data_IF_652930211955
#
_entry.id   IF_652930211955
#
_cell.length_a   1.000
_cell.length_b   1.000
_cell.length_c   1.000
_cell.angle_alpha   90.00
_cell.angle_beta   90.00
_cell.angle_gamma   90.00
#
_symmetry.space_group_name_H-M   'P 1'
#
loop_
_entity.id
_entity.type
_entity.pdbx_description
1 polymer ?
#
# COMPACT_ATOMS: atom_id res chain seq x y z
N UNK A 1 -11.81 17.89 14.27
CA UNK A 1 -11.17 18.71 14.57
C UNK A 1 -10.60 19.70 13.52
N UNK A 2 -11.08 20.65 12.86
CA UNK A 2 -10.37 21.22 12.01
C UNK A 2 -9.38 22.28 12.79
N UNK A 3 -8.06 22.30 11.86
CA UNK A 3 -7.02 23.35 12.22
C UNK A 3 -7.47 24.59 11.11
N UNK A 4 -7.46 25.86 11.46
CA UNK A 4 -7.90 27.09 11.12
C UNK A 4 -6.27 27.53 10.66
N UNK A 5 -5.77 27.22 9.95
CA UNK A 5 -3.98 27.86 9.95
C UNK A 5 -3.64 27.19 8.73
N UNK A 6 -3.39 28.79 7.77
CA UNK A 6 -2.75 28.37 6.44
C UNK A 6 -2.46 26.97 5.62
N UNK A 7 -3.24 26.31 5.01
CA UNK A 7 -3.28 24.85 4.28
C UNK A 7 -1.16 24.35 4.81
N UNK A 8 -0.96 23.81 5.16
CA UNK A 8 -0.12 22.63 5.33
C UNK A 8 -0.69 21.61 4.13
N UNK A 9 -0.35 21.27 3.20
CA UNK A 9 -0.89 20.07 1.85
C UNK A 9 -0.54 18.96 3.10
N UNK A 10 -0.97 18.42 3.75
CA UNK A 10 -1.09 17.52 4.14
C UNK A 10 -1.05 16.22 3.35
N UNK A 11 0.08 15.23 3.14
CA UNK A 11 0.00 14.60 2.02
C UNK A 11 0.08 12.85 3.41
N UNK A 12 -1.40 12.47 2.88
CA UNK A 12 -1.43 11.00 2.82
C UNK A 12 -1.54 9.90 2.17
N UNK A 13 -0.72 9.06 2.16
CA UNK A 13 -0.55 8.30 1.20
C UNK A 13 -0.95 6.60 1.77
N UNK A 14 -1.93 6.24 0.35
CA UNK A 14 -2.14 4.70 0.65
C UNK A 14 -0.62 3.29 0.05
N UNK A 15 -0.35 3.23 1.17
CA UNK A 15 0.87 2.30 1.17
C UNK A 15 0.28 0.70 0.40
N UNK A 16 0.34 -0.13 -0.87
CA UNK A 16 0.13 -1.69 -0.83
C UNK A 16 1.03 -2.18 -1.26
N UNK A 17 1.79 -3.15 -0.27
CA UNK A 17 2.94 -3.60 -0.55
C UNK A 17 2.99 -5.33 0.13
N UNK A 18 4.24 -5.71 -0.17
CA UNK A 18 4.89 -6.70 0.75
C UNK A 18 4.73 -6.19 2.26
N UNK A 19 4.79 -6.94 3.31
CA UNK A 19 5.56 -6.76 4.54
C UNK A 19 6.17 -7.92 5.13
N UNK A 20 6.97 -8.47 5.81
CA UNK A 20 8.03 -9.50 6.75
C UNK A 20 8.19 -8.93 8.15
N UNK A 21 7.66 -9.65 9.22
CA UNK A 21 8.42 -9.78 10.33
C UNK A 21 9.51 -9.51 11.12
N UNK A 22 10.47 -10.18 10.54
CA UNK A 22 11.91 -10.04 10.70
C UNK A 22 12.50 -9.82 9.17
N UNK A 23 13.32 -8.71 9.16
CA UNK A 23 14.09 -8.24 8.21
C UNK A 23 13.12 -6.81 7.64
N UNK A 24 14.00 -6.10 6.64
CA UNK A 24 12.89 -4.37 5.96
C UNK A 24 13.01 -4.85 4.23
N UNK A 25 11.93 -5.09 4.25
CA UNK A 25 11.26 -4.97 2.82
C UNK A 25 10.07 -4.25 2.74
N UNK A 26 9.26 -4.01 1.57
CA UNK A 26 8.50 -3.48 1.41
C UNK A 26 7.42 -2.44 1.97
N UNK A 27 6.39 -2.44 2.22
CA UNK A 27 5.91 -1.60 4.06
C UNK A 27 6.88 -1.39 5.12
N UNK A 28 7.51 -2.92 5.43
CA UNK A 28 8.04 -2.03 6.66
C UNK A 28 9.61 -1.13 6.23
N UNK A 29 9.80 -0.64 5.29
CA UNK A 29 11.37 -0.40 4.86
C UNK A 29 10.33 1.22 4.36
N UNK A 30 9.19 1.16 3.55
CA UNK A 30 8.47 2.40 3.45
C UNK A 30 7.91 3.48 3.87
N UNK A 31 7.55 2.63 5.16
CA UNK A 31 6.94 3.45 6.52
C UNK A 31 7.77 4.23 7.18
N UNK A 32 8.56 4.07 7.45
CA UNK A 32 9.56 4.79 8.40
C UNK A 32 10.07 5.89 7.86
N UNK A 33 10.48 5.67 6.40
CA UNK A 33 11.40 7.34 6.22
C UNK A 33 10.02 7.90 5.12
N UNK A 34 8.68 7.25 4.92
CA UNK A 34 7.87 8.24 4.86
C UNK A 34 7.46 9.24 6.03
N UNK A 35 7.44 8.90 7.26
CA UNK A 35 6.93 9.42 7.93
C UNK A 35 7.54 9.93 8.77
N UNK A 36 9.05 10.07 8.78
CA UNK A 36 10.09 11.17 8.98
C UNK A 36 10.31 12.01 8.55
N UNK A 37 9.59 11.83 6.88
CA UNK A 37 9.27 13.18 6.16
C UNK A 37 8.14 13.87 6.62
N UNK A 38 7.52 13.48 7.03
CA UNK A 38 6.11 14.49 7.28
C UNK A 38 4.64 13.72 6.82
N UNK A 39 4.93 12.66 6.30
CA UNK A 39 4.01 11.85 5.30
C UNK A 39 3.31 11.30 6.16
N UNK A 40 1.69 11.01 5.98
CA UNK A 40 0.70 9.81 6.83
C UNK A 40 0.58 8.76 6.28
N UNK A 41 0.67 7.94 6.72
CA UNK A 41 1.20 6.35 6.12
C UNK A 41 0.09 5.12 6.18
N UNK A 42 -1.05 5.18 5.44
CA UNK A 42 -1.93 3.70 5.56
C UNK A 42 -1.27 2.82 4.97
N UNK A 43 -1.25 1.41 5.77
CA UNK A 43 -0.20 0.05 5.03
C UNK A 43 -1.70 -0.71 4.89
N UNK A 44 -1.87 -1.28 3.49
CA UNK A 44 -2.57 -2.40 3.12
C UNK A 44 -1.39 -3.43 2.38
N UNK A 45 -0.99 -4.54 4.02
CA UNK A 45 -0.04 -5.74 3.47
C UNK A 45 -0.25 -6.45 2.49
N UNK A 46 0.19 -6.96 0.91
CA UNK A 46 -0.61 -7.52 -0.24
C UNK A 46 0.19 -8.81 0.31
N UNK A 47 1.23 -9.22 1.53
CA UNK A 47 1.62 -10.50 2.09
C UNK A 47 1.74 -10.21 3.48
N UNK A 48 1.53 -10.91 4.64
CA UNK A 48 2.24 -10.22 5.48
C UNK A 48 3.08 -11.98 6.10
N UNK A 49 4.26 -11.89 6.10
CA UNK A 49 5.20 -13.34 6.03
C UNK A 49 6.17 -13.22 7.31
N UNK A 50 6.68 -14.19 7.51
CA UNK A 50 7.73 -13.98 9.14
C UNK A 50 9.22 -13.51 8.46
N UNK A 51 9.60 -13.46 7.44
CA UNK A 51 10.59 -13.17 6.54
C UNK A 51 10.81 -13.19 5.05
N UNK A 52 11.77 -12.78 4.52
CA UNK A 52 12.07 -12.93 3.36
C UNK A 52 12.00 -14.41 2.53
N UNK A 53 11.43 -14.13 1.30
CA UNK A 53 11.72 -15.43 0.43
C UNK A 53 12.91 -15.98 -0.08
N UNK A 54 14.19 -15.42 0.02
CA UNK A 54 15.50 -16.06 0.36
C UNK A 54 15.74 -16.70 1.50
N UNK A 55 14.69 -17.25 2.19
CA UNK A 55 15.12 -17.64 3.42
C UNK A 55 14.54 -19.47 3.43
N UNK A 56 15.32 -20.60 4.00
CA UNK A 56 14.58 -21.73 3.84
C UNK A 56 13.05 -22.04 4.29
N UNK A 57 12.68 -21.11 5.35
CA UNK A 57 11.65 -21.54 5.74
C UNK A 57 10.84 -19.81 6.04
N UNK A 58 9.53 -20.21 5.43
CA UNK A 58 8.33 -18.85 4.94
C UNK A 58 7.25 -19.19 5.62
N UNK A 59 6.63 -18.83 6.59
CA UNK A 59 5.12 -18.44 7.09
C UNK A 59 4.53 -17.59 7.11
N UNK A 60 3.35 -17.26 6.77
CA UNK A 60 2.51 -15.95 6.64
C UNK A 60 1.42 -16.03 6.18
N UNK A 61 0.72 -14.82 5.93
CA UNK A 61 -0.48 -14.77 4.98
C UNK A 61 -0.43 -14.21 3.91
N UNK A 62 -1.40 -14.43 2.72
CA UNK A 62 -1.14 -13.83 1.66
C UNK A 62 -2.47 -13.07 1.08
N UNK A 63 -2.58 -11.84 0.99
CA UNK A 63 -3.96 -11.19 0.82
C UNK A 63 -4.92 -11.39 -0.48
N UNK A 64 -6.22 -11.62 -0.10
CA UNK A 64 -6.53 -12.13 -1.37
C UNK A 64 -7.02 -10.97 -1.96
N UNK A 65 -7.73 -10.96 -3.22
CA UNK A 65 -8.20 -9.87 -3.83
C UNK A 65 -9.36 -9.39 -3.32
N UNK A 66 -10.45 -10.39 -3.20
CA UNK A 66 -11.40 -10.03 -1.88
C UNK A 66 -11.26 -9.55 -0.42
N UNK A 67 -10.34 -10.09 0.61
CA UNK A 67 -9.93 -9.46 1.40
C UNK A 67 -9.40 -7.87 1.42
N UNK A 68 -8.91 -7.59 0.06
CA UNK A 68 -8.40 -5.95 -0.15
C UNK A 68 -9.51 -5.15 -0.29
N UNK A 69 -10.78 -5.82 -0.93
CA UNK A 69 -12.17 -4.89 -1.54
C UNK A 69 -12.34 -4.65 0.08
N UNK A 70 -12.44 -5.77 0.99
CA UNK A 70 -13.10 -5.52 1.76
C UNK A 70 -12.65 -4.58 3.14
N UNK A 71 -11.27 -4.53 2.73
CA UNK A 71 -10.57 -3.58 3.70
C UNK A 71 -10.80 -2.26 2.96
N UNK A 72 -10.30 -2.23 1.59
CA UNK A 72 -10.82 -0.67 0.94
C UNK A 72 -12.14 -0.51 1.15
N UNK A 73 -13.55 -1.34 0.76
CA UNK A 73 -14.70 -0.58 1.55
C UNK A 73 -14.95 -0.21 3.03
N UNK A 74 -14.52 -1.50 3.87
CA UNK A 74 -14.33 -0.70 5.44
C UNK A 74 -13.99 0.83 5.30
N UNK A 75 -12.64 1.22 4.53
CA UNK A 75 -12.13 2.53 4.77
C UNK A 75 -13.43 3.73 3.79
N UNK A 76 -13.50 3.28 2.85
CA UNK A 76 -14.54 4.07 1.93
C UNK A 76 -15.81 4.35 2.66
N UNK A 77 -16.52 3.43 3.46
CA UNK A 77 -17.44 3.33 4.79
C UNK A 77 -17.60 4.08 5.68
N UNK A 78 -16.29 4.31 6.33
CA UNK A 78 -15.72 5.41 7.21
C UNK A 78 -15.61 6.73 6.63
N UNK A 79 -15.35 6.75 5.36
CA UNK A 79 -15.00 8.41 4.79
C UNK A 79 -13.36 8.48 4.66
N UNK A 80 -12.71 7.40 4.65
CA UNK A 80 -11.24 7.76 5.20
C UNK A 80 -10.51 7.40 3.98
N UNK A 81 -11.22 8.33 2.65
CA UNK A 81 -10.42 8.14 1.57
C UNK A 81 -9.52 9.44 1.35
N UNK A 82 -9.48 10.03 1.77
CA UNK A 82 -8.62 11.53 1.43
C UNK A 82 -7.31 11.10 1.64
N UNK A 83 -6.37 9.95 0.28
CA UNK A 83 -5.60 9.82 0.04
C UNK A 83 -4.77 10.92 -1.24
N UNK A 84 -3.57 11.16 -0.93
CA UNK A 84 -2.69 12.47 -2.12
C UNK A 84 -1.78 11.26 -2.84
N UNK A 85 -1.65 10.43 -2.25
CA UNK A 85 -0.54 9.50 -3.06
C UNK A 85 -1.10 8.26 -2.78
N UNK A 86 -0.69 7.25 -3.56
CA UNK A 86 -0.82 5.74 -3.94
C UNK A 86 0.49 5.36 -3.96
N UNK A 87 1.04 4.74 -3.31
CA UNK A 87 2.62 3.90 -3.51
C UNK A 87 2.30 2.23 -3.91
N UNK A 88 2.59 1.46 -4.72
CA UNK A 88 2.40 0.00 -5.18
C UNK A 88 3.71 -0.74 -5.11
N UNK A 89 3.76 -1.87 -4.44
CA UNK A 89 5.15 -2.59 -4.90
C UNK A 89 4.76 -4.00 -5.04
N UNK A 90 5.20 -4.95 -4.02
CA UNK A 90 4.84 -6.30 -4.69
C UNK A 90 3.06 -7.05 -5.05
N UNK A 91 2.98 -7.70 -5.82
CA UNK A 91 1.49 -7.69 -5.94
C UNK A 91 2.02 -9.25 -6.49
N UNK A 92 1.14 -10.30 -5.57
CA UNK A 92 1.16 -11.58 -6.01
C UNK A 92 0.48 -12.68 -7.19
N UNK A 93 -0.18 -12.14 -7.39
CA UNK A 93 -1.41 -12.32 -9.13
C UNK A 93 -1.92 -11.29 -9.59
N UNK A 94 -2.72 -11.67 -10.30
CA UNK A 94 -3.66 -11.12 -11.70
C UNK A 94 -4.53 -10.06 -10.83
N UNK A 95 -5.32 -10.98 -9.91
CA UNK A 95 -6.75 -11.10 -9.75
C UNK A 95 -6.52 -9.70 -8.76
N UNK A 96 -5.47 -10.02 -7.51
CA UNK A 96 -5.10 -8.59 -6.98
C UNK A 96 -4.55 -7.12 -7.47
N UNK A 97 -4.10 -7.24 -8.92
CA UNK A 97 -3.35 -6.24 -9.83
C UNK A 97 -4.46 -5.72 -10.19
N UNK A 98 -5.32 -6.26 -10.79
CA UNK A 98 -6.81 -5.70 -10.97
C UNK A 98 -7.97 -4.71 -10.41
N UNK A 99 -7.74 -5.79 -9.16
CA UNK A 99 -8.52 -5.26 -8.02
C UNK A 99 -7.89 -3.48 -7.51
N UNK A 100 -6.07 -3.40 -7.29
CA UNK A 100 -5.90 -2.73 -7.05
C UNK A 100 -6.10 -1.39 -7.85
N UNK A 101 -5.68 -1.60 -8.95
CA UNK A 101 -6.20 -0.86 -10.27
C UNK A 101 -7.66 -0.10 -10.28
N UNK A 102 -8.38 -1.00 -9.83
CA UNK A 102 -10.19 -0.83 -9.51
C UNK A 102 -9.99 0.31 -8.24
N UNK A 103 -9.14 0.35 -7.44
CA UNK A 103 -9.24 1.10 -6.74
C UNK A 103 -8.51 2.11 -6.81
N UNK A 104 -7.37 2.11 -7.01
CA UNK A 104 -6.64 3.61 -7.69
C UNK A 104 -7.33 4.12 -8.39
N UNK A 105 -8.57 3.70 -9.69
CA UNK A 105 -9.69 4.38 -10.54
C UNK A 105 -10.02 5.34 -9.11
N UNK A 106 -11.03 4.45 -8.65
CA UNK A 106 -12.14 5.09 -7.79
C UNK A 106 -11.22 6.31 -6.67
N UNK A 107 -10.64 6.22 -6.19
CA UNK A 107 -9.26 7.04 -5.37
C UNK A 107 -9.19 8.50 -6.60
N UNK A 108 -8.96 8.25 -7.54
CA UNK A 108 -8.80 9.19 -8.81
C UNK A 108 -9.93 9.83 -8.84
N UNK A 109 -11.21 9.15 -8.99
CA UNK A 109 -12.75 9.84 -8.73
C UNK A 109 -12.65 10.89 -8.02
N UNK A 110 -12.31 10.25 -6.52
CA UNK A 110 -12.48 11.22 -5.09
C UNK A 110 -11.62 12.46 -5.40
N UNK A 111 -9.67 12.12 -5.53
CA UNK A 111 -9.06 13.08 -5.76
C UNK A 111 -8.34 12.86 -7.00
N UNK A 112 -9.19 14.02 -8.37
CA UNK A 112 -8.06 13.84 -9.52
C UNK A 112 -6.66 13.76 -8.82
N UNK A 113 -6.11 14.54 -8.72
CA UNK A 113 -5.00 14.89 -8.13
C UNK A 113 -3.86 13.78 -7.46
N UNK A 114 -4.40 12.33 -7.21
CA UNK A 114 -3.70 11.31 -6.58
C UNK A 114 -2.76 11.13 -7.05
N UNK A 115 -1.53 11.45 -7.38
CA UNK A 115 -0.32 10.74 -7.56
C UNK A 115 0.07 9.50 -7.15
N UNK A 116 0.20 8.23 -8.33
CA UNK A 116 0.28 6.92 -8.19
C UNK A 116 1.84 6.76 -8.40
N UNK A 117 2.89 6.41 -7.26
CA UNK A 117 3.90 5.76 -8.12
C UNK A 117 3.89 3.93 -7.90
N UNK A 118 4.13 3.68 -8.88
CA UNK A 118 4.00 2.21 -9.19
C UNK A 118 5.25 1.34 -8.79
N UNK A 119 6.01 0.63 -8.22
CA UNK A 119 7.20 -0.30 -8.37
C UNK A 119 6.66 -1.61 -8.45
N UNK A 120 7.06 -1.92 -10.14
CA UNK A 120 6.17 -2.76 -10.76
C UNK A 120 7.32 -4.26 -10.33
N UNK A 121 7.51 -4.68 -9.02
CA UNK A 121 8.16 -6.05 -8.92
C UNK A 121 7.88 -7.23 -9.19
N UNK A 122 8.79 -7.31 -10.04
CA UNK A 122 8.80 -8.75 -11.26
C UNK A 122 9.80 -9.96 -11.31
N UNK A 123 10.74 -9.51 -9.53
CA UNK A 123 12.02 -9.94 -9.35
C UNK A 123 13.08 -9.73 -10.32
N UNK A 124 14.41 -10.63 -9.69
CA UNK A 124 15.76 -10.01 -10.40
C UNK A 124 16.57 -11.05 -10.97
N UNK A 125 17.04 -10.79 -12.15
CA UNK A 125 17.95 -11.50 -12.84
C UNK A 125 17.23 -12.47 -13.68
N UNK A 126 16.22 -12.48 -14.15
CA UNK A 126 15.38 -12.69 -14.28
C UNK A 126 15.00 -14.06 -13.74
N UNK A 127 15.11 -14.35 -12.55
CA UNK A 127 14.35 -15.53 -11.75
C UNK A 127 13.16 -15.24 -10.97
N UNK A 128 12.48 -15.73 -10.69
CA UNK A 128 11.23 -15.25 -9.68
C UNK A 128 11.63 -16.08 -8.28
#
# INVERSE_FOLDING_TARGET
MENQNGLEKYFRVLSVQSHVVSGYVGNKSACFPLQLLGLEVDLINSVQLSNHTGYKVIKGQILKSEELHDLYEGLKANELLNYTHVLTGYVGNETFLTKLTEIIQDLKQINPDTFVVCDPVMGDNGVM
#
